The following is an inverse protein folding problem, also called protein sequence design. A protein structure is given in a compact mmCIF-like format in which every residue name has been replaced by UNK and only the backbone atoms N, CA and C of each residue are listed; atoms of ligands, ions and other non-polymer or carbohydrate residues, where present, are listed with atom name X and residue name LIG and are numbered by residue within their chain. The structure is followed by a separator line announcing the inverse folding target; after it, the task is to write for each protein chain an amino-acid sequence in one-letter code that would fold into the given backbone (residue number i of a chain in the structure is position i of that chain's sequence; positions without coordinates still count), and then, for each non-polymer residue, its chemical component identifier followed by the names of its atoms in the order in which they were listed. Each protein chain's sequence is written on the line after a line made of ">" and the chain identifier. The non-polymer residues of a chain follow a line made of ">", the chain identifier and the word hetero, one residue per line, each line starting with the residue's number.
data_IF_220257410113
#
_entry.id   IF_220257410113
#
_cell.length_a   1.000
_cell.length_b   1.000
_cell.length_c   1.000
_cell.angle_alpha   90.00
_cell.angle_beta   90.00
_cell.angle_gamma   90.00
#
_symmetry.space_group_name_H-M   'P 1'
#
loop_
_entity.id
_entity.type
_entity.pdbx_description
1 polymer ?
#
# COMPACT_ATOMS: atom_id res chain seq x y z
N UNK A 1 8.82 18.21 -0.68
CA UNK A 1 8.05 18.28 0.81
C UNK A 1 8.21 16.63 1.44
N UNK A 2 8.96 16.56 3.15
CA UNK A 2 8.62 15.53 3.52
C UNK A 2 7.36 14.63 3.67
N UNK A 3 6.91 13.38 3.04
CA UNK A 3 5.60 13.04 3.11
C UNK A 3 5.39 12.47 4.73
N UNK A 4 6.36 11.92 5.07
CA UNK A 4 6.26 11.88 6.74
C UNK A 4 5.89 13.12 7.53
N UNK A 5 6.61 13.91 7.39
CA UNK A 5 5.92 15.60 7.97
C UNK A 5 4.37 15.69 7.86
N UNK A 6 3.97 15.50 6.59
CA UNK A 6 2.43 15.75 6.38
C UNK A 6 1.53 14.74 6.82
N UNK A 7 2.05 13.81 6.80
CA UNK A 7 1.11 12.54 7.22
C UNK A 7 1.20 12.51 8.72
N UNK A 8 1.97 13.00 9.49
CA UNK A 8 1.89 13.30 10.91
C UNK A 8 0.98 14.59 11.09
N UNK A 9 0.63 15.66 10.41
CA UNK A 9 0.10 16.33 10.90
C UNK A 9 -1.36 16.53 10.22
N UNK A 10 -1.60 16.18 9.53
CA UNK A 10 -2.64 15.09 8.48
C UNK A 10 -3.53 13.89 9.61
N UNK A 11 -2.64 13.20 10.30
CA UNK A 11 -3.08 12.40 10.65
C UNK A 11 -3.88 12.80 12.52
N UNK A 12 -3.02 13.69 12.81
CA UNK A 12 -3.68 14.37 14.04
C UNK A 12 -5.09 15.20 13.93
N UNK A 13 -5.11 15.64 12.65
CA UNK A 13 -6.39 16.75 11.51
C UNK A 13 -7.39 15.66 11.98
N UNK A 14 -7.09 14.62 11.01
CA UNK A 14 -8.19 13.34 10.96
C UNK A 14 -8.63 12.83 12.54
N UNK A 15 -7.91 12.75 12.99
CA UNK A 15 -8.53 12.45 14.59
C UNK A 15 -8.97 13.60 15.04
N UNK A 16 -8.44 15.01 15.23
CA UNK A 16 -9.54 15.82 15.79
C UNK A 16 -10.81 15.63 14.92
N UNK A 17 -11.29 15.34 13.73
CA UNK A 17 -12.17 15.89 13.19
C UNK A 17 -13.33 14.08 13.11
N UNK A 18 -12.84 13.02 13.38
CA UNK A 18 -13.20 12.18 13.80
C UNK A 18 -13.77 11.75 14.99
N UNK A 19 -13.28 12.66 15.81
CA UNK A 19 -13.88 12.82 17.48
C UNK A 19 -14.69 14.00 17.37
N UNK A 20 -15.05 15.24 16.53
CA UNK A 20 -15.80 15.92 16.31
C UNK A 20 -17.30 15.14 15.68
N UNK A 21 -17.00 14.20 15.17
CA UNK A 21 -18.30 13.57 14.21
C UNK A 21 -18.52 12.60 14.58
N UNK A 22 -17.92 11.80 15.79
CA UNK A 22 -18.12 10.65 17.02
C UNK A 22 -19.26 11.50 18.15
N UNK A 23 -18.90 12.53 18.43
CA UNK A 23 -19.39 13.64 19.25
C UNK A 23 -20.90 14.47 19.02
N UNK A 24 -20.87 14.22 17.69
CA UNK A 24 -21.72 15.15 17.11
C UNK A 24 -22.91 13.46 16.74
N UNK A 25 -22.65 12.40 16.58
CA UNK A 25 -23.43 11.15 16.72
C UNK A 25 -24.06 10.75 17.95
N UNK A 26 -24.19 11.10 18.85
CA UNK A 26 -25.02 10.45 20.09
C UNK A 26 -26.54 9.86 19.67
N UNK A 27 -27.36 11.22 19.15
CA UNK A 27 -28.79 11.78 18.49
C UNK A 27 -28.82 11.67 17.37
N UNK A 28 -29.86 11.17 16.68
CA UNK A 28 -30.38 11.29 15.14
C UNK A 28 -30.72 13.22 15.09
N UNK A 29 -30.24 13.63 13.84
CA UNK A 29 -30.14 14.92 13.36
C UNK A 29 -31.87 15.25 13.55
N UNK A 30 -31.94 16.28 14.52
CA UNK A 30 -33.66 16.50 14.85
C UNK A 30 -33.90 17.55 14.14
N UNK A 31 -33.26 18.47 13.46
CA UNK A 31 -33.60 19.29 13.01
C UNK A 31 -32.56 19.60 11.80
N UNK A 32 -33.11 20.43 10.50
CA UNK A 32 -32.46 20.58 9.63
C UNK A 32 -31.22 21.34 9.44
N UNK A 33 -30.99 22.00 10.70
CA UNK A 33 -30.09 22.60 10.33
C UNK A 33 -28.46 21.40 11.55
N UNK A 34 -28.84 20.73 11.51
CA UNK A 34 -27.56 19.29 12.62
C UNK A 34 -27.73 18.63 11.18
N UNK A 35 -28.71 18.39 10.13
CA UNK A 35 -28.72 17.50 9.05
C UNK A 35 -27.59 18.36 8.13
N UNK A 36 -27.91 19.78 8.25
CA UNK A 36 -26.44 20.82 7.24
C UNK A 36 -25.20 20.15 7.68
N UNK A 37 -25.11 20.56 9.34
CA UNK A 37 -23.91 20.39 10.02
C UNK A 37 -23.05 19.44 9.96
N UNK A 38 -23.83 17.82 9.75
CA UNK A 38 -23.56 16.56 9.78
C UNK A 38 -23.07 16.83 8.21
N UNK A 39 -23.61 16.67 7.64
CA UNK A 39 -23.36 16.90 5.58
C UNK A 39 -22.13 17.69 5.46
N UNK A 40 -21.98 18.88 5.70
CA UNK A 40 -20.54 19.48 6.05
C UNK A 40 -19.10 18.58 6.44
N UNK A 41 -19.54 17.97 7.63
CA UNK A 41 -18.78 17.77 8.44
C UNK A 41 -18.03 16.34 7.87
N UNK A 42 -19.24 15.38 7.18
CA UNK A 42 -18.63 14.18 6.07
C UNK A 42 -17.70 15.13 5.13
N UNK A 43 -18.54 16.30 4.31
CA UNK A 43 -17.52 16.59 2.80
C UNK A 43 -15.85 17.34 3.31
N UNK A 44 -16.07 17.88 4.64
CA UNK A 44 -14.60 18.12 5.64
C UNK A 44 -13.92 17.10 5.29
N UNK A 45 -14.27 15.66 5.65
CA UNK A 45 -13.69 14.60 6.17
C UNK A 45 -13.03 14.03 4.63
N UNK A 46 -14.18 14.06 3.68
CA UNK A 46 -14.03 13.38 2.77
C UNK A 46 -12.87 14.22 1.70
N UNK A 47 -13.32 15.61 1.92
CA UNK A 47 -12.12 16.32 1.08
C UNK A 47 -10.65 16.10 1.92
N UNK A 48 -10.69 15.79 2.87
CA UNK A 48 -9.48 15.91 4.06
C UNK A 48 -8.63 14.50 3.19
N UNK A 49 -9.64 13.38 3.13
CA UNK A 49 -9.06 12.07 2.34
C UNK A 49 -8.44 12.45 1.06
N UNK A 50 -9.35 13.12 0.24
CA UNK A 50 -8.97 13.26 -1.07
C UNK A 50 -7.37 14.24 -1.20
N UNK A 51 -7.15 15.06 -0.61
CA UNK A 51 -5.75 15.39 0.03
C UNK A 51 -4.37 14.70 0.16
N UNK A 52 -4.69 13.76 1.42
CA UNK A 52 -4.10 12.97 1.75
C UNK A 52 -3.42 12.26 0.12
N UNK A 53 -4.59 11.56 -0.79
CA UNK A 53 -4.43 10.19 -1.65
C UNK A 53 -3.50 11.43 -3.06
N UNK A 54 -3.94 13.22 -2.84
CA UNK A 54 -3.03 13.92 -4.05
C UNK A 54 -1.65 13.83 -3.66
N UNK A 55 -1.61 13.95 -2.24
CA UNK A 55 -0.06 14.29 -1.66
C UNK A 55 0.67 13.27 -1.59
N UNK A 56 0.12 11.84 -1.44
CA UNK A 56 0.68 10.39 -1.83
C UNK A 56 0.85 10.28 -3.16
N UNK A 57 0.47 10.56 -3.83
CA UNK A 57 0.62 10.27 -5.43
C UNK A 57 1.36 10.99 -5.66
N UNK A 58 1.82 12.38 -5.27
CA UNK A 58 3.13 13.31 -5.90
C UNK A 58 4.22 12.56 -5.17
N UNK A 59 4.22 12.00 -3.44
CA UNK A 59 5.22 11.49 -3.39
C UNK A 59 5.94 9.97 -4.16
N UNK A 60 5.09 9.24 -4.44
CA UNK A 60 4.87 8.17 -5.07
C UNK A 60 5.64 8.00 -6.24
N UNK A 61 5.25 9.41 -7.30
CA UNK A 61 5.71 9.93 -8.59
C UNK A 61 7.38 9.73 -8.37
N UNK A 62 7.39 10.59 -7.35
CA UNK A 62 9.07 11.01 -6.71
C UNK A 62 9.78 9.77 -6.35
N UNK A 63 9.29 9.03 -5.27
CA UNK A 63 9.89 7.79 -5.08
C UNK A 63 8.96 7.05 -4.37
N UNK A 64 8.39 5.85 -5.07
CA UNK A 64 7.72 4.70 -4.45
C UNK A 64 8.47 4.00 -3.35
N UNK A 65 9.44 3.96 -3.23
CA UNK A 65 9.87 3.10 -1.95
C UNK A 65 9.48 3.65 -0.88
N UNK A 66 10.18 5.09 -1.06
CA UNK A 66 9.62 6.26 0.29
C UNK A 66 8.33 5.90 0.75
N UNK A 67 7.10 5.74 -0.02
CA UNK A 67 6.23 5.51 0.33
C UNK A 67 5.84 4.04 0.70
N UNK A 68 6.31 3.17 0.08
CA UNK A 68 6.12 1.82 0.60
C UNK A 68 6.46 1.59 1.61
N UNK A 69 8.26 2.02 2.20
CA UNK A 69 8.64 1.29 2.60
C UNK A 69 8.97 2.45 3.67
N UNK A 70 7.73 3.17 4.34
CA UNK A 70 7.38 4.59 4.99
C UNK A 70 7.36 3.81 6.64
N UNK A 71 8.17 3.99 7.34
CA UNK A 71 8.08 3.83 8.81
C UNK A 71 6.63 4.56 9.67
N UNK A 72 6.35 6.03 9.15
CA UNK A 72 5.15 6.04 9.59
C UNK A 72 3.88 5.15 9.14
N UNK A 73 4.00 4.04 8.04
CA UNK A 73 2.64 3.32 7.98
C UNK A 73 2.40 2.12 9.23
N UNK A 74 1.23 2.41 9.44
CA UNK A 74 0.74 1.08 10.20
C UNK A 74 0.74 -0.30 9.90
N UNK A 75 0.94 -1.07 10.76
CA UNK A 75 0.95 -2.56 10.21
C UNK A 75 -0.22 -2.96 9.69
N UNK A 76 -1.60 -2.31 10.25
CA UNK A 76 -2.85 -2.62 9.05
C UNK A 76 -2.58 -2.42 8.04
N UNK A 77 -2.26 -1.10 7.05
CA UNK A 77 -1.79 -0.53 6.24
C UNK A 77 -1.02 -1.53 5.39
N UNK A 78 0.09 -1.86 5.98
CA UNK A 78 1.10 -2.83 6.05
C UNK A 78 0.36 -3.61 5.49
N UNK A 79 -0.44 -4.45 5.81
CA UNK A 79 -1.40 -5.84 5.71
C UNK A 79 -2.01 -5.51 5.07
N UNK A 80 -2.68 -4.45 4.59
CA UNK A 80 -3.68 -4.40 3.29
C UNK A 80 -3.15 -4.28 2.21
N UNK A 81 -1.67 -4.10 2.03
CA UNK A 81 -0.59 -4.38 0.66
C UNK A 81 -1.24 -5.76 0.15
N UNK A 82 -0.42 -7.08 1.18
CA UNK A 82 -0.76 -8.38 1.53
C UNK A 82 -1.78 -8.92 1.23
N UNK A 83 -3.34 -8.28 1.77
CA UNK A 83 -4.38 -8.73 1.64
C UNK A 83 -4.93 -8.33 0.48
N UNK A 84 -4.73 -7.31 -0.12
CA UNK A 84 -5.20 -6.29 -1.77
C UNK A 84 -4.34 -6.99 -2.42
N UNK A 85 -3.50 -8.24 -2.46
CA UNK A 85 -2.63 -9.30 -3.36
C UNK A 85 -1.32 -8.84 -3.72
N UNK A 86 -0.81 -7.84 -3.11
CA UNK A 86 0.68 -7.24 -3.68
C UNK A 86 1.26 -7.92 -3.08
N UNK A 87 1.88 -9.28 -3.69
CA UNK A 87 2.90 -9.80 -3.25
C UNK A 87 4.54 -9.25 -3.31
N UNK A 88 5.05 -8.93 -2.48
CA UNK A 88 6.99 -8.74 -2.42
C UNK A 88 7.59 -9.04 -3.85
N UNK A 89 6.89 -10.55 -4.24
CA UNK A 89 7.45 -11.60 -5.23
C UNK A 89 7.55 -10.58 -6.76
N UNK A 90 6.09 -9.99 -6.70
CA UNK A 90 5.90 -9.43 -7.96
C UNK A 90 6.81 -7.99 -8.45
N UNK A 91 7.25 -7.32 -7.33
CA UNK A 91 8.10 -6.57 -7.80
C UNK A 91 9.19 -6.83 -8.32
N UNK A 92 9.82 -8.19 -8.10
CA UNK A 92 11.19 -9.07 -9.05
C UNK A 92 10.40 -8.97 -10.06
N UNK A 93 9.19 -9.63 -10.41
CA UNK A 93 9.08 -10.10 -11.44
C UNK A 93 8.99 -8.59 -12.51
N UNK A 94 8.75 -7.52 -12.22
CA UNK A 94 9.06 -6.32 -12.75
C UNK A 94 9.74 -6.00 -12.94
N UNK A 95 10.58 -6.47 -12.45
CA UNK A 95 12.37 -5.85 -12.53
C UNK A 95 13.35 -6.72 -13.33
N UNK A 96 12.50 -8.33 -13.56
CA UNK A 96 13.05 -8.73 -14.70
C UNK A 96 12.83 -8.49 -15.90
N UNK A 97 11.24 -8.37 -15.86
CA UNK A 97 10.29 -8.07 -17.20
C UNK A 97 10.85 -6.57 -17.60
N UNK A 98 10.84 -5.55 -17.03
CA UNK A 98 10.83 -4.02 -17.41
C UNK A 98 12.66 -4.00 -18.15
N UNK A 99 13.71 -4.89 -17.33
CA UNK A 99 15.37 -4.85 -17.35
C UNK A 99 15.61 -5.87 -18.20
N UNK A 100 14.86 -6.88 -19.20
CA UNK A 100 14.68 -7.33 -20.35
C UNK A 100 14.00 -6.55 -21.04
N UNK A 101 12.66 -5.84 -21.19
CA UNK A 101 12.21 -5.23 -22.46
C UNK A 101 13.63 -3.62 -22.78
N UNK A 102 13.72 -3.49 -21.86
CA UNK A 102 15.25 -1.96 -22.00
C UNK A 102 16.22 -2.65 -22.49
N UNK A 103 16.86 -3.83 -22.24
CA UNK A 103 18.01 -4.64 -22.39
C UNK A 103 17.54 -4.70 -24.30
N UNK A 104 16.38 -5.04 -24.64
CA UNK A 104 16.53 -5.45 -25.66
C UNK A 104 16.07 -4.33 -26.67
N UNK A 105 15.36 -3.36 -26.18
CA UNK A 105 15.54 -2.11 -26.82
C UNK A 105 16.83 -0.81 -27.19
N UNK A 106 17.40 -1.39 -26.28
CA UNK A 106 19.04 -0.30 -26.47
C UNK A 106 20.08 -1.81 -26.80
N UNK A 107 20.25 -2.96 -27.00
CA UNK A 107 21.32 -3.83 -26.92
C UNK A 107 22.32 -3.65 -27.70
N UNK A 108 22.56 -2.77 -29.03
CA UNK A 108 23.69 -2.41 -29.57
C UNK A 108 24.22 -1.41 -29.05
N UNK A 109 23.46 -0.33 -28.11
CA UNK A 109 24.00 0.67 -27.62
C UNK A 109 24.97 -0.07 -26.44
N UNK A 110 24.33 -1.10 -25.50
CA UNK A 110 24.56 -1.84 -24.45
C UNK A 110 26.31 -2.34 -24.96
N UNK A 111 26.03 -3.11 -26.06
CA UNK A 111 27.13 -3.82 -26.58
C UNK A 111 28.26 -3.11 -27.07
N UNK A 112 27.73 -1.79 -27.34
CA UNK A 112 28.72 -0.49 -28.06
C UNK A 112 29.40 -0.02 -26.33
N UNK A 113 29.27 -0.31 -24.96
CA UNK A 113 29.26 0.23 -23.73
C UNK A 113 28.58 1.53 -23.86
N UNK A 114 27.85 1.89 -24.34
CA UNK A 114 26.59 2.90 -23.69
C UNK A 114 25.90 2.43 -22.22
N UNK A 115 26.20 3.15 -20.91
CA UNK A 115 25.24 2.78 -20.68
C UNK A 115 23.81 3.97 -20.13
N UNK A 116 22.82 3.68 -19.63
CA UNK A 116 21.73 4.57 -19.53
C UNK A 116 21.31 5.30 -18.50
N UNK A 117 22.20 4.23 -17.55
CA UNK A 117 21.92 4.36 -16.27
C UNK A 117 20.84 3.84 -15.88
N UNK A 118 19.54 2.68 -16.54
CA UNK A 118 17.92 2.47 -15.95
C UNK A 118 18.20 0.70 -15.92
N UNK A 119 17.20 0.30 -15.88
CA UNK A 119 16.97 -1.65 -15.34
C UNK A 119 17.69 -2.68 -16.68
N UNK A 120 18.01 -1.84 -18.09
CA UNK A 120 18.85 -2.18 -19.40
C UNK A 120 20.36 -2.69 -18.70
N UNK A 121 20.72 -2.16 -17.76
CA UNK A 121 22.26 -1.90 -17.52
C UNK A 121 22.59 -2.85 -16.56
N UNK A 122 21.45 -3.47 -15.96
CA UNK A 122 22.17 -4.86 -14.71
C UNK A 122 23.26 -5.34 -15.10
N UNK A 123 24.30 -5.20 -14.59
CA UNK A 123 24.94 -6.55 -14.59
C UNK A 123 24.52 -8.09 -14.14
N UNK A 124 25.49 -9.21 -14.50
CA UNK A 124 25.36 -10.30 -13.70
C UNK A 124 24.81 -10.55 -12.57
N UNK A 125 25.74 -9.85 -11.92
CA UNK A 125 26.15 -9.90 -10.66
C UNK A 125 24.85 -9.45 -9.60
N UNK A 126 24.54 -8.31 -10.40
CA UNK A 126 23.25 -7.49 -9.41
C UNK A 126 22.42 -8.40 -9.98
N UNK A 127 22.23 -8.94 -11.32
CA UNK A 127 21.11 -9.81 -11.03
C UNK A 127 20.88 -11.46 -10.34
N UNK A 128 22.28 -11.78 -10.29
CA UNK A 128 22.29 -12.89 -9.10
C UNK A 128 21.73 -11.97 -7.30
N UNK A 129 22.29 -11.11 -7.21
CA UNK A 129 21.60 -10.65 -6.60
C UNK A 129 20.17 -10.51 -6.30
N UNK A 130 19.56 -9.87 -6.82
CA UNK A 130 18.23 -9.71 -7.33
C UNK A 130 17.60 -11.33 -7.16
N UNK A 131 18.02 -12.24 -7.60
CA UNK A 131 17.45 -13.71 -7.66
C UNK A 131 18.05 -14.22 -5.87
N UNK A 132 18.71 -14.33 -5.09
CA UNK A 132 19.26 -14.21 -4.24
C UNK A 132 18.22 -13.83 -3.23
N UNK A 133 17.54 -12.67 -3.43
CA UNK A 133 16.52 -11.26 -2.67
C UNK A 133 15.25 -12.11 -3.02
N UNK A 134 14.93 -12.55 -4.38
CA UNK A 134 13.63 -13.16 -4.72
C UNK A 134 13.47 -14.32 -3.93
N UNK A 135 14.17 -15.09 -4.00
CA UNK A 135 14.55 -16.64 -2.76
C UNK A 135 14.03 -16.38 -1.08
N UNK A 136 15.08 -15.09 -1.07
CA UNK A 136 14.48 -15.21 0.18
C UNK A 136 13.31 -14.21 0.64
N UNK A 137 12.11 -13.74 -0.73
CA UNK A 137 11.29 -13.08 -0.10
C UNK A 137 10.17 -14.15 -0.53
N UNK A 138 10.92 -15.22 -1.16
CA UNK A 138 9.54 -16.73 -1.37
C UNK A 138 9.21 -17.17 -0.09
N UNK A 139 10.53 -17.45 0.09
CA UNK A 139 10.44 -17.97 1.29
C UNK A 139 9.82 -17.68 2.11
N UNK A 140 10.07 -16.29 2.64
CA UNK A 140 8.86 -15.73 3.80
C UNK A 140 7.46 -15.57 3.31
N UNK A 141 6.98 -15.07 2.31
CA UNK A 141 6.24 -15.07 1.72
C UNK A 141 5.57 -16.41 1.85
N UNK A 142 5.90 -17.70 1.87
CA UNK A 142 5.15 -19.17 1.91
C UNK A 142 5.35 -19.29 3.31
N UNK A 143 6.27 -18.55 4.12
CA UNK A 143 6.24 -18.96 5.66
C UNK A 143 4.95 -18.32 6.53
N UNK A 144 4.20 -17.27 5.67
CA UNK A 144 3.42 -16.18 6.16
C UNK A 144 2.01 -16.96 5.84
N UNK A 145 1.87 -17.59 4.23
CA UNK A 145 1.16 -18.35 3.77
C UNK A 145 0.93 -19.41 4.72
N UNK A 146 1.63 -20.48 5.06
CA UNK A 146 1.64 -21.79 5.76
C UNK A 146 1.09 -21.60 6.80
N UNK A 147 1.61 -20.39 8.48
CA UNK A 147 1.21 -20.01 8.86
C UNK A 147 -0.44 -19.62 9.24
N UNK A 148 -0.49 -18.70 8.00
CA UNK A 148 -2.13 -18.45 7.84
C UNK A 148 -3.27 -19.78 8.04
N UNK A 149 -2.51 -20.42 7.13
CA UNK A 149 -3.40 -21.82 6.61
C UNK A 149 -3.17 -22.44 7.94
N UNK A 150 -2.45 -22.82 8.94
CA UNK A 150 -2.44 -22.92 10.21
C UNK A 150 -3.56 -22.49 11.09
N UNK A 151 -3.50 -21.17 11.08
CA UNK A 151 -4.45 -20.07 11.69
C UNK A 151 -5.91 -21.06 11.31
N UNK A 152 -6.07 -20.96 9.94
CA UNK A 152 -7.75 -21.13 9.72
C UNK A 152 -8.00 -22.47 9.73
N UNK A 153 -7.30 -23.22 9.52
CA UNK A 153 -7.57 -24.62 9.72
C UNK A 153 -7.98 -24.88 11.52
N UNK A 154 -6.88 -24.04 11.94
CA UNK A 154 -7.27 -24.30 13.73
C UNK A 154 -8.51 -23.59 13.96
N UNK A 155 -9.15 -22.58 13.46
CA UNK A 155 -9.93 -21.65 14.08
C UNK A 155 -11.46 -21.56 12.59
N UNK A 156 -11.64 -22.69 12.20
CA UNK A 156 -12.71 -23.06 11.23
C UNK A 156 -14.19 -23.10 12.33
N UNK A 157 -14.26 -22.65 13.44
CA UNK A 157 -15.84 -22.13 14.10
C UNK A 157 -15.71 -21.19 14.32
N UNK A 158 -14.50 -19.63 14.06
CA UNK A 158 -14.66 -18.59 14.19
C UNK A 158 -14.57 -17.24 13.29
N UNK A 159 -13.86 -18.36 12.18
CA UNK A 159 -13.79 -17.36 10.21
C UNK A 159 -15.33 -17.03 10.63
N UNK A 160 -16.37 -17.39 11.05
CA UNK A 160 -17.72 -17.58 10.87
C UNK A 160 -18.21 -16.58 11.48
N UNK A 161 -17.59 -15.83 12.73
CA UNK A 161 -17.96 -14.82 13.06
C UNK A 161 -17.57 -13.53 13.17
N UNK A 162 -16.04 -13.72 12.34
CA UNK A 162 -15.34 -12.58 12.65
C UNK A 162 -15.32 -11.82 11.09
N UNK A 163 -15.50 -12.03 10.22
CA UNK A 163 -15.84 -11.21 8.92
C UNK A 163 -17.26 -11.87 8.04
N UNK A 164 -18.59 -11.07 8.10
CA UNK A 164 -19.83 -10.86 8.27
C UNK A 164 -19.57 -10.75 6.24
N UNK A 165 -18.48 -9.97 6.06
CA UNK A 165 -18.87 -9.54 4.49
C UNK A 165 -18.66 -10.51 3.82
N UNK A 166 -17.90 -11.40 3.80
CA UNK A 166 -17.57 -12.26 2.79
C UNK A 166 -18.43 -13.14 2.15
N UNK A 167 -19.89 -12.87 3.75
CA UNK A 167 -21.06 -13.59 2.76
C UNK A 167 -21.66 -13.57 1.22
N UNK A 168 -21.66 -12.67 0.73
CA UNK A 168 -22.34 -12.28 -0.01
C UNK A 168 -21.79 -12.20 -1.65
N UNK A 169 -20.42 -13.19 -1.71
CA UNK A 169 -19.63 -13.64 -2.31
C UNK A 169 -19.87 -15.03 -3.02
N UNK A 170 -21.40 -15.54 -3.20
CA UNK A 170 -21.39 -16.94 -3.49
C UNK A 170 -22.87 -16.94 -4.48
#
# INVERSE_FOLDING_TARGET
>A
MDFHRFYESWYDQLHHEIRRLSAAHPQPPTTDDDRQKLTQLVTKIMSHFSEYYRVKSLAANQDVLSVFCARWSTTLERSLYWIAGWRPTTAFHLIYTESSILFESRMLDILQGVCTGDLGDLSPAQFTRVSELQCETVQQENAITDQLSEWQACNDSVLLLSFPFLKNIS
#
